data_IF_593544088691
#
_entry.id   IF_593544088691
#
_cell.length_a   1.000
_cell.length_b   1.000
_cell.length_c   1.000
_cell.angle_alpha   90.00
_cell.angle_beta   90.00
_cell.angle_gamma   90.00
#
_symmetry.space_group_name_H-M   'P 1'
#
loop_
_entity.id
_entity.type
_entity.pdbx_description
1 polymer ?
#
# COMPACT_ATOMS: atom_id res chain seq x y z
N UNK A 1 31.64 -60.85 -12.56
CA UNK A 1 32.85 -61.41 -11.76
C UNK A 1 32.56 -60.90 -10.25
N UNK A 2 32.40 -61.17 -9.38
CA UNK A 2 33.07 -62.33 -8.46
C UNK A 2 34.56 -61.96 -7.53
N UNK A 3 34.27 -61.79 -6.61
CA UNK A 3 34.20 -63.05 -5.38
C UNK A 3 34.83 -61.60 -4.37
N UNK A 4 35.35 -62.38 -3.28
CA UNK A 4 34.68 -63.42 -2.48
C UNK A 4 34.98 -63.24 -0.67
N UNK A 5 34.49 -63.25 -0.09
CA UNK A 5 34.92 -63.58 1.20
C UNK A 5 35.93 -64.10 2.01
N UNK A 6 36.37 -63.01 3.23
CA UNK A 6 37.06 -64.70 4.34
C UNK A 6 36.52 -64.23 5.60
N UNK A 7 36.50 -65.10 5.94
CA UNK A 7 35.94 -65.60 7.76
C UNK A 7 37.52 -65.67 8.21
N UNK A 8 37.81 -65.10 9.41
CA UNK A 8 38.97 -65.80 10.33
C UNK A 8 38.19 -66.18 11.63
N UNK A 9 38.24 -67.56 11.79
CA UNK A 9 38.26 -68.16 13.08
C UNK A 9 39.39 -68.10 13.69
N UNK A 10 39.06 -67.50 15.20
CA UNK A 10 40.61 -67.60 16.04
C UNK A 10 39.84 -68.64 17.00
N UNK A 11 41.06 -69.42 17.42
CA UNK A 11 41.12 -70.40 17.90
C UNK A 11 40.90 -70.31 19.76
N UNK A 12 41.08 -71.10 20.45
CA UNK A 12 40.86 -71.17 21.57
C UNK A 12 42.16 -71.98 22.16
N UNK A 13 42.89 -71.80 23.31
CA UNK A 13 43.91 -72.40 24.10
C UNK A 13 43.08 -73.16 25.64
N UNK A 14 43.82 -74.00 25.65
CA UNK A 14 43.37 -74.94 27.24
C UNK A 14 44.03 -74.87 28.37
N UNK A 15 42.96 -74.66 29.17
CA UNK A 15 42.89 -75.18 30.58
C UNK A 15 44.38 -75.62 30.87
N UNK A 16 44.80 -74.67 31.72
CA UNK A 16 46.61 -75.23 32.94
C UNK A 16 46.05 -74.74 34.60
N UNK A 17 46.09 -75.65 35.33
CA UNK A 17 46.75 -75.32 36.34
C UNK A 17 46.31 -75.06 37.49
N UNK A 18 45.33 -75.36 38.76
CA UNK A 18 45.48 -74.86 40.10
C UNK A 18 47.17 -74.53 40.79
N UNK A 19 46.91 -73.13 41.29
CA UNK A 19 48.47 -72.77 42.43
C UNK A 19 47.53 -72.57 43.77
N UNK A 20 47.39 -73.19 44.61
CA UNK A 20 47.10 -72.35 45.58
C UNK A 20 47.59 -71.24 46.01
N UNK A 21 46.84 -69.92 46.45
CA UNK A 21 47.10 -68.75 46.74
C UNK A 21 46.47 -68.62 48.67
N UNK A 22 47.57 -68.20 49.14
CA UNK A 22 47.17 -67.73 51.03
C UNK A 22 46.07 -66.95 51.19
N UNK A 23 45.04 -67.19 51.74
CA UNK A 23 43.96 -66.09 52.15
C UNK A 23 44.07 -64.67 52.30
N UNK A 24 43.70 -63.62 52.17
CA UNK A 24 43.84 -62.30 51.84
C UNK A 24 43.79 -61.65 52.79
N UNK A 25 44.60 -60.19 53.29
CA UNK A 25 43.61 -59.81 54.49
C UNK A 25 42.28 -59.09 54.42
N UNK A 26 41.31 -59.38 55.50
CA UNK A 26 40.53 -58.75 55.58
C UNK A 26 40.29 -56.78 55.50
N UNK A 27 39.97 -56.15 54.33
CA UNK A 27 40.21 -54.99 54.43
C UNK A 27 39.64 -54.57 55.88
N UNK A 28 39.79 -52.90 56.08
CA UNK A 28 38.93 -52.37 57.26
C UNK A 28 38.02 -51.80 56.95
N UNK A 29 36.85 -51.41 57.72
CA UNK A 29 35.96 -50.88 57.99
C UNK A 29 35.90 -49.59 57.36
N UNK A 30 35.50 -48.84 56.27
CA UNK A 30 35.45 -47.51 55.64
C UNK A 30 34.10 -47.29 56.01
N UNK A 31 33.79 -46.59 56.85
CA UNK A 31 32.61 -45.85 57.08
C UNK A 31 32.96 -43.90 56.98
N UNK A 32 32.51 -43.11 55.53
CA UNK A 32 32.40 -42.18 55.78
C UNK A 32 31.22 -42.22 55.13
N UNK A 33 30.26 -41.39 55.67
CA UNK A 33 28.97 -41.81 54.94
C UNK A 33 29.13 -40.55 53.37
N UNK A 34 28.91 -41.11 52.38
CA UNK A 34 29.37 -39.99 51.26
C UNK A 34 27.48 -39.29 51.47
N UNK A 35 28.43 -37.64 51.57
CA UNK A 35 27.12 -37.02 51.37
C UNK A 35 26.84 -36.47 50.03
N UNK A 36 25.30 -37.27 49.60
CA UNK A 36 24.97 -37.36 48.39
C UNK A 36 24.60 -35.56 48.49
N UNK A 37 25.28 -34.65 47.64
CA UNK A 37 25.03 -33.33 46.87
C UNK A 37 23.46 -33.39 46.65
N UNK A 38 22.45 -33.10 47.69
CA UNK A 38 21.00 -33.31 47.19
C UNK A 38 20.76 -32.12 45.82
N UNK A 39 20.76 -33.10 44.97
CA UNK A 39 20.39 -32.09 43.67
C UNK A 39 19.48 -30.74 43.76
N UNK A 40 20.07 -29.86 43.54
CA UNK A 40 19.30 -28.64 44.05
C UNK A 40 17.88 -28.63 42.72
N UNK A 41 16.92 -28.79 43.37
CA UNK A 41 15.55 -28.55 42.62
C UNK A 41 15.13 -26.73 41.93
N UNK A 42 15.62 -26.91 40.90
CA UNK A 42 15.62 -25.70 40.05
C UNK A 42 14.34 -25.30 40.15
N UNK A 43 14.21 -23.80 40.71
CA UNK A 43 13.17 -22.86 41.32
C UNK A 43 12.53 -22.25 40.75
N UNK A 44 11.56 -23.49 39.52
CA UNK A 44 10.62 -22.74 37.91
C UNK A 44 10.34 -21.82 38.05
N UNK A 45 9.17 -21.42 39.48
CA UNK A 45 9.27 -19.80 39.70
C UNK A 45 9.65 -18.91 39.63
N UNK A 46 10.91 -18.53 39.54
CA UNK A 46 12.12 -17.95 39.34
C UNK A 46 12.71 -17.63 38.37
N UNK A 47 12.19 -18.97 37.80
CA UNK A 47 13.34 -18.92 36.53
C UNK A 47 11.67 -18.46 35.28
N UNK A 48 11.30 -18.86 35.35
CA UNK A 48 9.40 -17.91 34.89
C UNK A 48 9.34 -17.06 35.01
N UNK A 49 9.77 -16.40 35.75
CA UNK A 49 9.61 -14.50 36.74
C UNK A 49 10.92 -13.83 35.83
N UNK A 50 11.95 -14.30 35.85
CA UNK A 50 13.07 -13.79 35.51
C UNK A 50 13.02 -13.69 33.42
N UNK A 51 12.59 -15.37 33.14
CA UNK A 51 11.81 -15.05 31.81
C UNK A 51 10.91 -14.07 31.35
N UNK A 52 10.01 -14.18 31.53
CA UNK A 52 8.58 -13.30 31.83
C UNK A 52 9.11 -12.17 31.83
N UNK A 53 10.05 -11.22 32.70
CA UNK A 53 10.27 -10.07 32.66
C UNK A 53 11.60 -9.92 31.38
N UNK A 54 12.51 -11.07 31.22
CA UNK A 54 13.46 -11.12 30.29
C UNK A 54 12.58 -10.57 28.67
N UNK A 55 11.39 -11.73 28.44
CA UNK A 55 10.49 -11.01 27.31
C UNK A 55 9.39 -9.81 27.22
N UNK A 56 9.77 -9.26 28.54
CA UNK A 56 8.72 -7.92 28.72
C UNK A 56 9.53 -6.79 28.39
N UNK A 57 11.30 -6.62 28.63
CA UNK A 57 12.22 -5.75 28.12
C UNK A 57 12.36 -6.00 26.65
N UNK A 58 12.36 -7.25 26.11
CA UNK A 58 12.74 -7.65 24.89
C UNK A 58 11.41 -6.96 24.02
N UNK A 59 9.86 -7.21 24.78
CA UNK A 59 9.01 -6.60 24.12
C UNK A 59 8.61 -5.25 23.77
N UNK A 60 9.55 -4.59 25.01
CA UNK A 60 9.35 -2.94 25.45
C UNK A 60 10.64 -2.70 24.24
N UNK A 61 11.96 -3.07 24.55
CA UNK A 61 12.94 -2.47 23.27
C UNK A 61 12.80 -2.68 21.85
N UNK A 62 11.35 -3.27 21.48
CA UNK A 62 10.98 -3.81 20.20
C UNK A 62 9.85 -2.79 19.72
N UNK A 63 9.40 -2.66 20.79
CA UNK A 63 7.88 -1.37 20.21
C UNK A 63 8.68 -0.11 20.42
N UNK A 64 9.95 0.24 21.23
CA UNK A 64 10.07 1.53 21.03
C UNK A 64 10.99 1.46 19.78
N UNK A 65 11.60 0.57 19.10
CA UNK A 65 12.37 0.21 17.99
C UNK A 65 11.81 0.30 16.86
N UNK A 66 10.33 -0.03 16.61
CA UNK A 66 9.37 -0.06 16.21
C UNK A 66 8.86 1.67 15.75
N UNK A 67 8.87 2.15 17.03
CA UNK A 67 8.07 3.04 17.32
C UNK A 67 9.01 4.30 16.60
N UNK A 68 10.06 4.47 16.85
CA UNK A 68 11.34 5.05 15.85
C UNK A 68 11.56 4.53 15.16
N UNK A 69 11.41 3.97 14.40
CA UNK A 69 11.66 3.40 13.04
C UNK A 69 10.56 4.36 11.76
N UNK A 70 8.76 4.06 12.59
CA UNK A 70 7.65 4.24 11.69
C UNK A 70 8.02 6.12 11.88
N UNK A 71 8.32 6.70 13.17
CA UNK A 71 8.72 8.23 13.33
C UNK A 71 10.23 8.60 12.24
N UNK A 72 10.71 7.56 12.16
CA UNK A 72 11.77 7.68 11.06
C UNK A 72 11.33 8.02 9.43
N UNK A 73 10.80 7.18 9.40
CA UNK A 73 9.93 7.13 7.94
C UNK A 73 8.65 7.94 7.91
N UNK A 74 8.05 8.61 8.96
CA UNK A 74 6.51 9.72 8.46
C UNK A 74 7.95 11.02 8.59
N UNK A 75 9.03 11.37 9.13
CA UNK A 75 9.58 12.61 8.71
C UNK A 75 10.41 12.46 7.43
N UNK A 76 10.52 11.58 6.60
CA UNK A 76 11.05 11.60 5.48
C UNK A 76 9.89 11.31 4.04
N UNK A 77 8.89 11.74 4.49
CA UNK A 77 7.76 11.85 3.98
C UNK A 77 7.51 13.42 3.13
N UNK A 78 7.76 13.91 1.87
CA UNK A 78 7.35 15.15 1.27
C UNK A 78 6.13 15.63 2.25
N UNK A 79 6.11 16.67 2.61
CA UNK A 79 4.86 17.36 3.18
C UNK A 79 4.51 18.73 2.18
N UNK A 80 3.26 19.12 1.90
CA UNK A 80 3.12 20.11 1.31
C UNK A 80 1.79 20.47 2.09
N UNK A 81 1.33 22.09 1.83
CA UNK A 81 0.24 22.78 2.35
C UNK A 81 -0.77 22.70 1.57
N UNK A 82 -1.65 21.40 1.90
CA UNK A 82 -2.78 21.88 0.59
C UNK A 82 -4.23 21.75 1.21
N UNK A 83 -3.77 22.50 2.73
CA UNK A 83 -5.77 23.40 3.21
C UNK A 83 -5.20 24.60 3.85
N UNK A 84 -4.07 24.98 4.27
CA UNK A 84 -4.25 26.17 5.08
C UNK A 84 -4.52 27.26 4.17
N UNK A 85 -4.70 27.26 3.15
CA UNK A 85 -5.23 28.51 1.55
C UNK A 85 -6.44 27.97 1.44
N UNK A 86 -7.06 27.00 1.88
CA UNK A 86 -8.85 26.96 1.90
C UNK A 86 -9.23 27.46 2.75
N UNK A 87 -9.73 29.03 2.96
CA UNK A 87 -10.41 29.57 4.86
C UNK A 87 -11.80 29.55 4.13
N UNK A 88 -12.84 28.71 2.78
CA UNK A 88 -14.19 29.01 3.22
C UNK A 88 -14.92 27.82 3.52
N UNK A 89 -16.25 27.74 3.55
CA UNK A 89 -16.72 27.12 4.27
C UNK A 89 -16.50 25.37 3.45
N UNK A 90 -15.99 24.92 4.16
CA UNK A 90 -15.12 23.15 3.34
C UNK A 90 -16.52 22.36 3.87
N UNK A 91 -17.03 21.53 3.14
CA UNK A 91 -18.16 20.28 3.33
C UNK A 91 -17.37 19.81 4.84
N UNK A 92 -18.85 19.94 5.75
CA UNK A 92 -18.46 19.04 7.51
C UNK A 92 -17.99 17.95 7.02
N UNK A 93 -17.32 17.37 7.85
CA UNK A 93 -17.36 15.60 8.31
C UNK A 93 -18.49 15.45 9.07
N UNK A 94 -18.81 13.95 8.22
CA UNK A 94 -20.29 13.67 8.68
C UNK A 94 -20.51 12.21 9.08
N UNK A 95 -19.18 11.56 9.14
CA UNK A 95 -19.57 10.28 10.10
C UNK A 95 -17.98 10.81 10.44
N UNK A 96 -17.84 10.49 11.94
CA UNK A 96 -16.30 10.49 12.55
C UNK A 96 -15.62 9.10 12.29
N UNK A 97 -14.39 9.11 12.56
CA UNK A 97 -13.86 7.76 12.22
C UNK A 97 -13.83 7.27 10.72
N UNK A 98 -14.58 7.62 9.76
CA UNK A 98 -14.49 7.81 8.38
C UNK A 98 -13.41 8.79 7.78
N UNK A 99 -12.24 8.27 7.02
CA UNK A 99 -11.50 9.33 6.01
C UNK A 99 -11.83 8.93 5.02
N UNK A 100 -11.51 10.42 4.06
CA UNK A 100 -11.48 10.57 2.76
C UNK A 100 -9.91 11.30 1.99
N UNK A 101 -9.42 10.34 1.48
CA UNK A 101 -8.32 10.87 0.99
C UNK A 101 -8.28 11.22 -0.72
N UNK A 102 -7.78 12.72 -1.00
CA UNK A 102 -7.65 12.74 -2.25
C UNK A 102 -6.30 12.14 -2.76
N UNK A 103 -6.26 11.35 -3.91
CA UNK A 103 -5.52 11.03 -4.23
C UNK A 103 -5.40 11.48 -5.69
N UNK A 104 -3.76 11.71 -6.18
CA UNK A 104 -3.35 12.80 -6.99
C UNK A 104 -2.30 12.06 -7.77
N UNK A 105 -2.57 11.95 -9.18
CA UNK A 105 -1.28 11.19 -9.86
C UNK A 105 -1.14 12.73 -10.98
N UNK A 106 0.44 12.89 -10.89
CA UNK A 106 0.46 14.24 -11.67
C UNK A 106 1.63 13.22 -12.80
N UNK A 107 1.67 14.35 -14.07
CA UNK A 107 2.37 13.98 -15.02
C UNK A 107 3.83 15.07 -14.92
N UNK A 108 4.10 15.38 -13.59
CA UNK A 108 5.33 16.53 -13.33
C UNK A 108 6.36 15.84 -13.18
N UNK A 109 7.28 15.91 -14.66
CA UNK A 109 8.84 15.40 -14.59
C UNK A 109 9.56 15.75 -13.41
N UNK A 110 9.60 16.95 -12.61
CA UNK A 110 10.58 17.65 -11.36
C UNK A 110 9.70 18.30 -10.43
N UNK A 111 9.84 17.80 -9.28
CA UNK A 111 9.37 17.35 -8.07
C UNK A 111 9.59 18.76 -7.34
N UNK A 112 11.06 19.38 -8.35
CA UNK A 112 11.72 20.71 -7.58
C UNK A 112 11.85 21.35 -8.63
N UNK A 113 10.24 21.50 -9.52
CA UNK A 113 10.66 22.48 -10.84
C UNK A 113 10.15 23.71 -10.02
N UNK A 114 10.36 24.77 -10.12
CA UNK A 114 9.93 26.29 -9.41
C UNK A 114 8.59 26.53 -10.05
N UNK A 115 8.09 27.43 -9.13
CA UNK A 115 6.76 27.64 -9.27
C UNK A 115 5.92 28.32 -10.55
N UNK A 116 6.99 28.90 -11.56
CA UNK A 116 6.76 29.11 -13.13
C UNK A 116 6.75 28.21 -13.89
N UNK A 117 7.06 27.02 -13.39
CA UNK A 117 7.15 25.97 -14.05
C UNK A 117 5.32 25.08 -13.99
N UNK A 118 4.98 24.77 -12.59
CA UNK A 118 4.24 24.45 -11.99
C UNK A 118 2.62 24.45 -13.04
N UNK A 119 2.80 25.94 -13.68
CA UNK A 119 1.30 25.94 -14.78
C UNK A 119 1.34 24.92 -15.60
N UNK A 120 2.65 24.21 -15.80
CA UNK A 120 2.20 22.92 -17.08
C UNK A 120 1.42 21.63 -16.89
N UNK A 121 1.85 21.31 -15.02
CA UNK A 121 1.13 20.09 -14.64
C UNK A 121 -0.10 20.27 -14.35
N UNK A 122 -0.77 19.04 -15.03
CA UNK A 122 -1.87 18.26 -14.75
C UNK A 122 -2.22 17.58 -14.16
N UNK A 123 -3.21 17.22 -13.23
CA UNK A 123 -3.68 15.62 -12.49
C UNK A 123 -3.82 14.73 -13.29
N UNK A 124 -3.07 13.71 -14.05
CA UNK A 124 -3.52 12.68 -15.02
C UNK A 124 -4.43 11.55 -14.20
N UNK A 125 -4.15 11.88 -13.11
CA UNK A 125 -5.53 11.14 -11.94
C UNK A 125 -6.14 11.64 -10.57
N UNK A 126 -7.31 11.93 -10.87
CA UNK A 126 -7.63 11.78 -9.39
C UNK A 126 -8.48 10.56 -8.92
N UNK A 127 -8.09 10.43 -7.79
CA UNK A 127 -8.83 9.60 -7.25
C UNK A 127 -9.97 10.02 -5.73
N UNK A 128 -10.78 9.94 -5.60
CA UNK A 128 -11.56 10.25 -3.90
C UNK A 128 -11.61 9.19 -3.31
N UNK A 129 -10.29 8.65 -2.50
CA UNK A 129 -10.33 7.01 -1.63
C UNK A 129 -11.40 7.12 -0.55
N UNK A 130 -12.41 6.74 -0.13
CA UNK A 130 -13.11 6.41 0.85
C UNK A 130 -12.63 5.38 1.93
N UNK A 131 -12.15 5.58 3.25
CA UNK A 131 -12.13 4.29 4.28
C UNK A 131 -13.25 4.58 4.89
N UNK A 132 -13.95 3.59 5.22
CA UNK A 132 -15.86 3.89 5.92
C UNK A 132 -14.87 3.80 7.17
N UNK A 133 -15.95 3.90 8.43
CA UNK A 133 -15.29 4.13 9.99
C UNK A 133 -14.70 2.62 10.45
N UNK A 134 -15.41 1.53 9.90
CA UNK A 134 -14.87 0.29 10.67
C UNK A 134 -13.08 0.20 9.93
N UNK A 135 -12.95 0.86 8.91
CA UNK A 135 -11.69 0.80 8.48
C UNK A 135 -11.43 -0.68 8.03
N UNK A 136 -12.44 -1.64 7.65
CA UNK A 136 -12.14 -2.49 6.91
C UNK A 136 -12.00 -2.85 5.52
N UNK A 137 -12.71 -1.98 4.64
CA UNK A 137 -12.64 -1.75 2.93
C UNK A 137 -11.74 -0.29 2.99
N UNK A 138 -11.70 0.19 1.25
CA UNK A 138 -11.84 1.32 0.63
C UNK A 138 -12.26 1.28 -0.48
N UNK A 139 -13.62 2.46 -0.13
CA UNK A 139 -13.90 2.59 -1.92
C UNK A 139 -12.94 3.60 -2.88
N UNK A 140 -12.56 3.30 -4.12
CA UNK A 140 -11.67 4.16 -4.68
C UNK A 140 -12.54 4.63 -5.76
N UNK A 141 -12.53 6.36 -5.78
CA UNK A 141 -13.78 6.81 -7.32
C UNK A 141 -12.37 7.26 -7.56
N UNK A 142 -12.75 7.29 -9.42
CA UNK A 142 -12.32 7.82 -10.10
C UNK A 142 -12.99 8.49 -10.66
N UNK A 143 -12.47 10.00 -10.56
CA UNK A 143 -12.81 11.11 -11.20
C UNK A 143 -12.25 11.11 -12.56
N UNK A 144 -12.98 10.88 -13.72
CA UNK A 144 -12.37 11.40 -14.92
C UNK A 144 -11.54 13.07 -14.80
N UNK A 145 -9.82 13.04 -15.71
CA UNK A 145 -9.95 14.15 -15.57
C UNK A 145 -10.25 15.18 -16.33
N UNK A 146 -10.82 14.82 -17.26
CA UNK A 146 -11.96 15.85 -18.76
C UNK A 146 -13.11 16.03 -17.78
N UNK A 147 -13.31 15.65 -16.77
CA UNK A 147 -14.42 15.95 -16.33
C UNK A 147 -15.08 17.50 -16.16
N UNK A 148 -16.30 17.99 -16.90
CA UNK A 148 -16.40 19.47 -16.98
C UNK A 148 -16.90 19.71 -15.97
N UNK A 149 -16.59 20.71 -15.07
CA UNK A 149 -16.68 21.20 -13.61
C UNK A 149 -16.47 22.90 -13.38
N UNK A 150 -17.53 23.21 -12.77
CA UNK A 150 -16.77 24.61 -12.33
C UNK A 150 -15.69 24.53 -11.20
N UNK A 151 -14.42 25.59 -12.00
CA UNK A 151 -13.12 25.29 -10.96
C UNK A 151 -13.29 26.16 -10.55
N UNK A 152 -12.94 26.82 -9.39
CA UNK A 152 -13.50 27.96 -8.62
C UNK A 152 -11.97 29.23 -8.86
N UNK A 153 -12.42 29.92 -8.74
CA UNK A 153 -11.20 31.48 -9.19
C UNK A 153 -10.40 31.27 -8.33
N UNK A 154 -10.25 31.19 -6.73
CA UNK A 154 -9.55 31.26 -6.04
C UNK A 154 -9.48 30.01 -4.68
N UNK A 155 -8.92 30.00 -3.79
CA UNK A 155 -8.51 28.69 -2.67
C UNK A 155 -9.57 28.86 -1.70
N UNK A 156 -9.98 30.47 -1.80
CA UNK A 156 -11.30 30.90 -0.69
C UNK A 156 -12.45 31.21 -1.53
N UNK A 157 -13.00 31.08 -3.04
CA UNK A 157 -13.72 31.54 -3.86
C UNK A 157 -15.08 30.65 -3.37
N UNK A 158 -16.18 30.99 -3.63
CA UNK A 158 -17.58 29.82 -3.17
C UNK A 158 -17.25 28.77 -4.39
N UNK A 159 -18.29 27.71 -4.38
CA UNK A 159 -17.75 26.53 -5.25
C UNK A 159 -18.61 26.88 -6.88
N UNK A 160 -19.60 27.92 -6.75
CA UNK A 160 -20.02 28.35 -7.75
C UNK A 160 -19.38 29.69 -8.57
N UNK A 161 -18.24 30.30 -7.66
CA UNK A 161 -17.62 31.61 -8.25
C UNK A 161 -16.33 30.71 -8.81
N UNK A 162 -16.25 30.73 -10.48
CA UNK A 162 -15.46 30.05 -11.36
C UNK A 162 -15.92 30.01 -12.66
N UNK A 163 -14.44 29.93 -13.11
CA UNK A 163 -15.10 28.70 -14.70
C UNK A 163 -14.98 27.86 -14.80
N UNK A 164 -15.93 26.98 -16.07
CA UNK A 164 -16.06 26.18 -16.08
C UNK A 164 -15.01 25.72 -17.26
N UNK A 165 -14.09 24.09 -16.54
CA UNK A 165 -13.04 23.98 -17.40
C UNK A 165 -13.20 22.45 -16.98
N UNK A 166 -12.14 21.71 -17.40
CA UNK A 166 -11.70 20.10 -17.17
C UNK A 166 -11.29 20.38 -15.36
N UNK A 167 -11.61 19.28 -15.03
CA UNK A 167 -11.29 19.05 -13.66
C UNK A 167 -9.64 19.32 -13.58
N UNK A 168 -9.13 18.92 -13.98
CA UNK A 168 -7.71 18.69 -14.08
C UNK A 168 -6.89 20.06 -14.15
N UNK A 169 -7.52 20.83 -14.77
CA UNK A 169 -6.65 21.90 -14.44
C UNK A 169 -6.70 22.82 -13.72
N UNK A 170 -7.81 22.08 -13.06
CA UNK A 170 -7.82 22.91 -11.49
C UNK A 170 -6.31 23.18 -10.66
N UNK A 171 -5.60 21.85 -10.83
CA UNK A 171 -4.04 21.37 -9.87
C UNK A 171 -3.60 22.50 -11.17
N UNK A 172 -3.77 22.71 -11.84
CA UNK A 172 -2.53 23.58 -12.79
C UNK A 172 -3.09 25.49 -12.56
N UNK A 173 -3.84 25.37 -12.30
CA UNK A 173 -4.33 27.16 -11.69
C UNK A 173 -4.39 27.53 -10.61
N UNK A 174 -4.08 26.34 -9.45
CA UNK A 174 -3.34 26.72 -8.04
C UNK A 174 -2.95 25.41 -7.02
N UNK A 175 -2.76 24.87 -7.93
CA UNK A 175 -2.22 23.11 -7.22
C UNK A 175 -2.68 22.19 -6.51
N UNK A 176 -2.10 21.60 -5.11
CA UNK A 176 -3.27 20.61 -4.84
C UNK A 176 -3.92 21.48 -4.08
N UNK A 177 -4.08 22.68 -3.17
CA UNK A 177 -4.87 23.06 -2.86
C UNK A 177 -6.16 23.16 -3.56
N UNK A 178 -6.11 23.87 -4.77
CA UNK A 178 -7.36 24.24 -5.77
C UNK A 178 -8.30 23.23 -6.30
N UNK A 179 -7.30 21.58 -6.23
CA UNK A 179 -7.75 20.64 -6.59
C UNK A 179 -8.74 20.15 -5.50
N UNK A 180 -8.04 20.05 -4.43
CA UNK A 180 -8.95 19.72 -2.99
C UNK A 180 -10.47 20.49 -3.18
N UNK A 181 -10.82 21.93 -3.24
CA UNK A 181 -11.18 22.80 -3.45
C UNK A 181 -12.23 22.43 -4.33
N UNK A 182 -11.73 21.89 -5.60
CA UNK A 182 -12.75 21.95 -6.50
C UNK A 182 -13.36 20.50 -6.47
N UNK A 183 -12.12 19.69 -5.76
CA UNK A 183 -13.52 18.07 -5.85
C UNK A 183 -14.23 18.30 -4.30
N UNK A 184 -14.05 18.97 -3.17
CA UNK A 184 -15.07 19.40 -2.48
C UNK A 184 -16.21 19.99 -3.18
N UNK A 185 -15.98 20.74 -3.56
CA UNK A 185 -17.52 21.65 -4.16
C UNK A 185 -17.94 20.97 -5.13
N UNK A 186 -17.09 20.00 -6.22
CA UNK A 186 -17.78 18.90 -7.04
C UNK A 186 -18.66 17.93 -6.20
N UNK A 187 -18.13 17.60 -5.31
CA UNK A 187 -18.91 16.48 -4.25
C UNK A 187 -19.52 16.58 -3.06
N UNK A 188 -19.42 17.57 -2.41
CA UNK A 188 -20.01 17.80 -0.89
C UNK A 188 -19.31 16.97 0.10
N UNK A 189 -18.22 16.47 -0.50
CA UNK A 189 -17.39 15.04 0.64
C UNK A 189 -15.97 16.13 1.26
N UNK A 190 -16.21 16.24 2.85
CA UNK A 190 -14.32 16.47 3.43
C UNK A 190 -13.58 15.66 2.59
N UNK A 191 -13.08 16.48 2.15
CA UNK A 191 -11.22 15.81 1.82
C UNK A 191 -10.14 15.79 3.22
N UNK A 192 -10.28 14.34 3.52
CA UNK A 192 -9.26 14.71 5.46
C UNK A 192 -7.35 14.78 5.39
N UNK A 193 -7.61 14.36 3.81
CA UNK A 193 -5.97 14.10 3.83
C UNK A 193 -5.65 14.13 2.02
N UNK A 194 -4.93 14.70 2.04
CA UNK A 194 -4.23 14.60 -0.11
C UNK A 194 -2.73 13.08 0.14
N UNK A 195 -2.71 12.75 -1.00
CA UNK A 195 -1.79 11.86 -1.04
C UNK A 195 -1.41 12.60 -3.20
N UNK A 196 -0.17 12.83 -3.12
CA UNK A 196 0.70 12.94 -4.63
C UNK A 196 1.32 12.44 -4.98
N UNK A 197 1.11 11.71 -6.60
CA UNK A 197 2.82 10.77 -7.20
C UNK A 197 2.96 11.47 -8.28
N UNK A 198 4.12 11.29 -8.30
CA UNK A 198 4.83 11.89 -9.98
C UNK A 198 5.30 10.47 -10.48
N UNK A 199 5.73 10.44 -11.68
CA UNK A 199 6.10 9.56 -12.49
C UNK A 199 7.11 8.98 -12.50
N UNK A 200 8.01 9.49 -11.25
CA UNK A 200 9.26 9.25 -10.97
C UNK A 200 9.08 8.21 -9.94
N UNK A 201 8.26 8.76 -8.95
CA UNK A 201 7.68 7.84 -7.64
C UNK A 201 6.85 6.85 -7.61
N UNK A 202 5.83 6.38 -9.22
CA UNK A 202 5.37 5.68 -9.24
C UNK A 202 6.38 4.36 -9.88
N UNK A 203 7.55 4.68 -10.66
CA UNK A 203 7.91 3.79 -11.03
C UNK A 203 9.18 3.16 -10.04
N UNK A 204 9.68 3.92 -8.80
CA UNK A 204 10.35 3.87 -7.98
C UNK A 204 9.67 2.92 -6.83
N UNK A 205 8.54 3.01 -6.48
CA UNK A 205 6.78 2.38 -5.88
C UNK A 205 7.13 0.72 -6.10
N UNK A 206 6.81 0.75 -7.49
CA UNK A 206 6.67 -0.33 -8.22
C UNK A 206 7.70 -1.30 -8.40
N UNK A 207 8.74 -1.04 -8.67
CA UNK A 207 10.20 -1.15 -8.83
C UNK A 207 10.69 -2.10 -7.40
N UNK A 208 10.67 -0.90 -6.13
CA UNK A 208 11.12 -1.94 -4.60
C UNK A 208 10.33 -3.22 -4.48
N UNK A 209 8.60 -3.06 -5.14
CA UNK A 209 8.12 -4.21 -5.06
C UNK A 209 8.45 -5.47 -5.74
N UNK A 210 9.47 -5.66 -6.56
CA UNK A 210 9.64 -5.59 -8.12
C UNK A 210 9.07 -6.48 -8.96
N UNK A 211 7.99 -4.96 -9.23
CA UNK A 211 7.20 -5.36 -10.18
C UNK A 211 5.22 -5.84 -10.18
N UNK A 212 5.08 -5.56 -10.91
CA UNK A 212 3.04 -6.07 -11.04
C UNK A 212 2.54 -7.30 -12.12
N UNK A 213 1.73 -7.51 -11.88
CA UNK A 213 1.73 -8.69 -12.63
C UNK A 213 0.62 -8.07 -13.11
N UNK A 214 0.37 -7.77 -14.59
CA UNK A 214 -1.16 -7.22 -15.22
C UNK A 214 -1.70 -7.72 -15.99
N UNK A 215 -2.98 -8.11 -16.46
CA UNK A 215 -3.71 -8.39 -17.42
C UNK A 215 -3.59 -7.64 -19.00
N UNK A 216 -3.30 -7.98 -19.73
CA UNK A 216 -2.84 -7.20 -21.05
C UNK A 216 -4.48 -7.50 -21.93
N UNK A 217 -5.11 -7.14 -22.07
CA UNK A 217 -6.29 -7.19 -22.85
C UNK A 217 -6.21 -7.66 -24.31
N UNK A 218 -5.27 -7.33 -24.75
CA UNK A 218 -4.69 -7.47 -26.23
C UNK A 218 -3.38 -6.88 -26.60
N UNK A 219 -3.33 -7.28 -27.47
CA UNK A 219 -1.32 -7.13 -28.29
C UNK A 219 -1.88 -5.54 -28.96
N UNK A 220 -0.61 -4.85 -28.39
CA UNK A 220 -0.62 -3.41 -28.70
C UNK A 220 1.01 -3.10 -28.52
N UNK A 221 1.14 -1.83 -29.35
CA UNK A 221 2.64 -1.14 -29.55
C UNK A 221 2.19 -0.06 -28.40
N UNK A 222 2.87 0.40 -27.96
CA UNK A 222 3.14 1.70 -26.89
C UNK A 222 3.26 3.30 -27.68
N UNK A 223 2.47 4.13 -27.86
CA UNK A 223 2.78 5.13 -28.51
C UNK A 223 4.18 5.56 -27.91
N UNK A 224 4.69 5.73 -26.63
CA UNK A 224 5.18 6.36 -26.31
C UNK A 224 6.87 5.73 -26.21
N UNK A 225 7.66 6.02 -26.83
CA UNK A 225 9.54 5.89 -26.42
C UNK A 225 9.51 4.78 -25.15
N UNK A 226 9.84 3.78 -25.16
CA UNK A 226 10.59 3.48 -26.68
C UNK A 226 9.73 2.69 -27.38
N UNK A 227 8.35 2.29 -27.22
CA UNK A 227 7.51 1.72 -28.47
C UNK A 227 7.56 0.44 -27.75
N UNK A 228 6.92 0.18 -26.48
CA UNK A 228 7.43 -1.26 -25.81
C UNK A 228 6.11 -1.95 -26.50
N UNK A 229 6.39 -3.35 -26.82
CA UNK A 229 5.10 -4.00 -27.05
C UNK A 229 4.37 -4.92 -25.62
N UNK A 230 3.44 -4.65 -25.26
CA UNK A 230 2.48 -5.19 -24.54
C UNK A 230 1.54 -6.46 -25.22
N UNK A 231 2.19 -7.62 -24.73
CA UNK A 231 1.56 -9.01 -25.47
C UNK A 231 0.28 -9.36 -24.63
N UNK A 232 -0.65 -9.70 -25.33
CA UNK A 232 -1.54 -10.09 -24.56
C UNK A 232 -2.01 -11.56 -23.67
N UNK A 233 -2.66 -11.27 -22.71
CA UNK A 233 -2.03 -12.02 -21.21
C UNK A 233 -1.73 -11.23 -20.68
N UNK A 234 -1.53 -12.22 -19.07
CA UNK A 234 -0.30 -12.02 -17.94
C UNK A 234 0.72 -11.54 -18.18
N UNK A 235 1.24 -10.56 -18.02
CA UNK A 235 2.66 -9.75 -17.92
C UNK A 235 3.16 -9.23 -16.35
N UNK A 236 4.40 -9.54 -16.39
CA UNK A 236 5.17 -8.99 -15.49
C UNK A 236 6.08 -7.89 -15.88
N UNK A 237 5.56 -6.90 -15.27
CA UNK A 237 6.03 -4.80 -15.76
C UNK A 237 6.60 -4.69 -14.28
N UNK A 238 7.84 -4.45 -14.49
CA UNK A 238 8.63 -3.05 -13.93
C UNK A 238 7.81 -1.90 -13.54
N UNK A 239 8.56 -0.72 -13.15
CA UNK A 239 7.71 0.54 -12.95
C UNK A 239 7.46 1.06 -14.29
N UNK A 240 8.78 0.95 -14.85
CA UNK A 240 8.46 2.06 -16.68
C UNK A 240 7.79 0.90 -17.58
N UNK A 241 7.56 0.11 -17.21
CA UNK A 241 6.76 -0.85 -17.72
C UNK A 241 5.00 -0.47 -17.63
N UNK A 242 5.19 -0.50 -16.18
CA UNK A 242 4.15 -0.46 -15.51
C UNK A 242 3.44 1.26 -15.94
N UNK A 243 3.88 1.91 -15.86
CA UNK A 243 3.66 3.32 -16.43
C UNK A 243 3.27 3.70 -17.26
N UNK A 244 4.13 2.64 -18.37
CA UNK A 244 3.90 3.44 -20.06
C UNK A 244 2.58 2.08 -20.03
N UNK A 245 2.14 1.06 -19.58
CA UNK A 245 0.67 -0.02 -19.96
C UNK A 245 -0.22 1.17 -19.00
N UNK A 246 -0.26 1.62 -18.15
CA UNK A 246 -1.58 2.58 -17.39
C UNK A 246 -1.79 4.23 -17.94
N UNK A 247 -1.16 4.29 -19.09
CA UNK A 247 -0.68 5.87 -19.71
C UNK A 247 -1.37 5.48 -21.09
N UNK A 248 -1.70 4.07 -21.78
CA UNK A 248 -2.17 3.89 -22.99
C UNK A 248 -3.34 3.79 -22.92
N UNK A 249 -3.87 4.90 -24.35
CA UNK A 249 -5.61 4.92 -23.78
C UNK A 249 -6.01 4.93 -26.31
N UNK A 250 -5.23 5.13 -26.94
CA UNK A 250 -5.72 5.79 -27.87
C UNK A 250 -5.50 4.74 -28.40
N UNK A 251 -5.63 3.18 -28.49
CA UNK A 251 -5.33 1.69 -28.56
C UNK A 251 -6.67 1.00 -28.61
N UNK A 252 -7.25 1.88 -27.35
CA UNK A 252 -8.41 1.25 -26.89
C UNK A 252 -9.36 1.94 -27.28
N UNK A 253 -10.81 1.02 -27.44
CA UNK A 253 -12.22 1.35 -27.92
C UNK A 253 -12.67 2.58 -26.94
N UNK A 254 -12.74 2.35 -25.69
CA UNK A 254 -13.14 3.57 -24.77
C UNK A 254 -12.31 4.67 -24.30
N UNK A 255 -11.08 4.51 -24.67
CA UNK A 255 -9.91 6.22 -25.02
C UNK A 255 -9.68 6.20 -23.31
N UNK A 256 -10.03 7.30 -22.59
CA UNK A 256 -9.59 7.03 -21.43
C UNK A 256 -10.39 6.81 -20.49
N UNK A 257 -11.72 6.25 -20.40
CA UNK A 257 -11.61 5.19 -19.97
C UNK A 257 -11.63 3.51 -19.53
N UNK A 258 -11.07 3.08 -20.62
CA UNK A 258 -10.01 2.11 -20.42
C UNK A 258 -8.61 2.39 -19.94
N UNK A 259 -8.13 3.48 -20.26
CA UNK A 259 -6.62 3.80 -18.89
C UNK A 259 -7.14 3.99 -17.56
N UNK A 260 -8.45 4.50 -17.49
CA UNK A 260 -8.71 4.49 -16.11
C UNK A 260 -9.05 2.66 -15.31
N UNK A 261 -9.81 2.49 -15.85
CA UNK A 261 -9.60 0.39 -15.67
C UNK A 261 -8.27 0.44 -15.61
N UNK A 262 -7.10 0.63 -16.28
CA UNK A 262 -6.07 0.12 -16.17
C UNK A 262 -5.20 0.56 -15.33
N UNK A 263 -5.15 1.48 -14.53
CA UNK A 263 -5.00 2.16 -13.38
C UNK A 263 -5.64 1.48 -12.54
N UNK A 264 -7.11 1.85 -12.27
CA UNK A 264 -7.77 0.36 -11.03
C UNK A 264 -7.15 -0.68 -11.42
N UNK A 265 -6.70 -1.42 -11.96
CA UNK A 265 -6.12 -2.66 -12.20
C UNK A 265 -4.63 -3.04 -11.70
N UNK A 266 -3.86 -1.67 -11.95
CA UNK A 266 -2.45 -1.87 -11.59
C UNK A 266 -2.65 -1.34 -9.76
N UNK A 267 -3.66 -0.07 -9.36
CA UNK A 267 -3.47 -0.32 -7.95
C UNK A 267 -4.18 -1.52 -7.15
N UNK A 268 -4.91 -2.14 -7.53
CA UNK A 268 -5.01 -3.48 -7.01
C UNK A 268 -4.02 -4.17 -7.28
N UNK A 269 -2.97 -4.34 -8.27
CA UNK A 269 -1.81 -5.20 -8.29
C UNK A 269 -1.11 -5.27 -7.44
N UNK A 270 -0.62 -3.60 -7.29
CA UNK A 270 -0.12 -3.18 -6.29
C UNK A 270 0.02 -3.47 -5.10
N UNK A 271 -1.48 -3.18 -4.55
CA UNK A 271 -1.80 -3.63 -3.15
C UNK A 271 -1.66 -5.12 -2.57
N UNK A 272 -2.17 -5.83 -3.85
CA UNK A 272 -2.05 -7.13 -3.28
C UNK A 272 -0.66 -7.89 -3.43
N UNK A 273 0.71 -7.09 -4.08
CA UNK A 273 1.97 -7.41 -4.42
C UNK A 273 2.37 -6.53 -2.85
N UNK A 274 2.03 -5.17 -2.55
CA UNK A 274 2.61 -4.98 -0.86
C UNK A 274 1.98 -5.62 -0.28
N UNK A 275 0.88 -6.40 0.09
CA UNK A 275 0.00 -7.12 1.05
C UNK A 275 0.56 -8.30 1.08
N UNK A 276 1.22 -8.59 0.27
CA UNK A 276 1.83 -10.15 -0.26
C UNK A 276 2.89 -10.69 0.90
N UNK A 277 2.45 -12.18 1.31
CA UNK A 277 3.52 -12.30 2.14
C UNK A 277 5.12 -12.20 2.25
N UNK A 278 5.14 -12.29 0.62
CA UNK A 278 6.83 -12.45 0.15
C UNK A 278 7.53 -10.56 0.55
N UNK A 279 6.27 -9.45 0.76
CA UNK A 279 6.99 -8.30 0.80
C UNK A 279 6.92 -8.22 2.57
N UNK A 280 5.62 -8.37 3.59
CA UNK A 280 5.40 -8.52 4.45
C UNK A 280 6.40 -9.01 5.73
N UNK A 281 6.72 -10.38 5.21
CA UNK A 281 7.24 -11.25 6.31
C UNK A 281 8.88 -11.26 5.61
N UNK A 282 9.34 -10.33 4.48
CA UNK A 282 10.56 -10.11 4.57
C UNK A 282 10.91 -8.11 5.08
N UNK A 283 12.01 -8.58 6.52
CA UNK A 283 11.98 -7.23 6.93
C UNK A 283 12.58 -6.26 6.01
N UNK A 284 13.74 -6.88 5.25
CA UNK A 284 14.71 -6.13 4.09
C UNK A 284 13.38 -5.55 2.97
N UNK A 285 12.78 -6.41 2.18
CA UNK A 285 11.97 -5.82 1.21
C UNK A 285 10.48 -4.98 1.92
N UNK A 286 10.27 -4.91 3.13
CA UNK A 286 9.45 -4.22 3.37
C UNK A 286 9.76 -2.76 3.46
N UNK A 287 11.06 -2.67 4.50
CA UNK A 287 11.97 -1.38 4.33
C UNK A 287 11.97 -1.12 3.34
N UNK A 288 12.66 -1.29 1.94
CA UNK A 288 12.93 -0.58 0.75
C UNK A 288 11.66 -0.12 0.21
N UNK A 289 10.25 -1.40 0.44
CA UNK A 289 9.11 -0.30 0.13
C UNK A 289 9.09 0.64 0.48
N UNK A 290 8.65 0.65 1.78
CA UNK A 290 8.44 1.83 2.90
C UNK A 290 8.94 2.91 2.50
N UNK A 291 10.69 3.00 2.49
CA UNK A 291 11.41 3.76 2.00
C UNK A 291 11.36 4.49 0.60
N UNK A 292 11.02 3.72 -0.66
CA UNK A 292 10.02 3.84 -1.98
C UNK A 292 9.12 4.74 -1.64
N UNK A 293 8.04 4.15 -0.96
CA UNK A 293 6.77 4.96 -0.66
C UNK A 293 7.12 6.28 -0.02
N UNK A 294 8.12 6.34 0.68
CA UNK A 294 8.02 7.48 1.39
C UNK A 294 8.46 8.98 0.75
N UNK A 295 9.57 8.38 -0.39
CA UNK A 295 10.34 9.11 -0.87
C UNK A 295 9.48 9.22 -1.63
N UNK A 296 8.83 8.64 -2.52
CA UNK A 296 7.82 8.58 -3.77
C UNK A 296 6.35 9.85 -3.47
N UNK A 297 6.05 9.60 -2.23
CA UNK A 297 4.56 10.42 -2.18
C UNK A 297 4.28 11.39 -1.58
N UNK A 298 3.97 12.87 -2.35
CA UNK A 298 3.83 14.28 -1.28
C UNK A 298 2.41 13.84 -0.42
N UNK A 299 2.60 13.82 1.08
CA UNK A 299 1.24 13.98 1.67
C UNK A 299 0.89 15.47 2.20
N UNK A 300 -0.18 15.72 2.63
CA UNK A 300 -0.59 17.53 3.39
C UNK A 300 0.17 17.13 4.90
N UNK A 301 0.63 18.56 5.07
CA UNK A 301 1.32 18.49 6.67
C UNK A 301 0.66 17.40 7.97
N UNK A 302 -0.80 17.36 8.18
CA UNK A 302 -1.22 16.90 8.85
C UNK A 302 -1.51 14.74 9.02
N UNK A 303 -1.13 14.93 7.56
CA UNK A 303 -0.74 13.22 7.29
C UNK A 303 0.19 12.50 8.39
N UNK A 304 -0.35 11.51 8.70
CA UNK A 304 0.18 10.53 9.88
C UNK A 304 0.73 9.06 9.72
N UNK A 305 2.02 9.23 8.91
CA UNK A 305 2.10 7.77 8.67
C UNK A 305 1.66 6.56 9.94
N UNK A 306 2.00 6.90 10.93
CA UNK A 306 1.38 5.52 11.86
C UNK A 306 0.24 5.27 12.04
N UNK A 307 -0.39 6.80 12.13
CA UNK A 307 -1.83 6.07 11.90
C UNK A 307 -2.90 5.80 10.66
N UNK A 308 -2.24 5.97 9.68
CA UNK A 308 -2.56 5.23 8.42
C UNK A 308 -2.03 3.64 8.34
N UNK A 309 -1.21 3.64 8.88
CA UNK A 309 -0.75 2.22 9.04
C UNK A 309 -1.82 1.33 10.19
N UNK A 310 -1.82 2.11 11.31
CA UNK A 310 -3.08 1.34 12.21
C UNK A 310 -4.32 1.29 11.31
N UNK A 311 -4.98 2.56 10.24
CA UNK A 311 -6.53 2.34 10.01
C UNK A 311 -6.66 1.41 8.64
N UNK A 312 -5.32 1.39 8.11
CA UNK A 312 -4.79 0.60 7.01
C UNK A 312 -4.55 -0.77 7.14
N UNK A 313 -4.49 -0.95 8.41
CA UNK A 313 -3.88 -2.52 8.51
C UNK A 313 -4.63 -3.61 7.70
N UNK A 314 -5.97 -3.63 7.81
CA UNK A 314 -6.94 -4.89 7.85
C UNK A 314 -7.19 -4.48 6.12
N UNK A 315 -7.31 -3.40 5.68
CA UNK A 315 -7.37 -3.31 3.93
C UNK A 315 -6.11 -4.05 2.76
N UNK A 316 -6.81 -4.88 1.82
CA UNK A 316 -6.04 -5.73 0.98
C UNK A 316 -6.82 -5.30 0.02
N UNK A 317 -6.29 -5.73 -1.54
CA UNK A 317 -6.82 -5.79 -2.65
C UNK A 317 -8.41 -6.61 -2.87
N UNK A 318 -8.80 -7.32 -1.85
CA UNK A 318 -9.58 -8.09 -2.18
C UNK A 318 -10.89 -7.20 -1.25
N UNK A 319 -10.80 -6.19 -0.54
CA UNK A 319 -11.87 -5.66 0.33
C UNK A 319 -11.96 -3.92 -0.79
N UNK A 320 -10.32 -3.81 -1.66
CA UNK A 320 -10.74 -2.56 -2.49
C UNK A 320 -12.23 -2.83 -2.91
N UNK A 321 -12.89 -1.60 -3.36
CA UNK A 321 -13.83 -1.39 -4.43
C UNK A 321 -13.75 -0.29 -5.18
N UNK A 322 -13.75 -0.30 -6.93
CA UNK A 322 -13.32 0.63 -7.84
C UNK A 322 -14.10 1.36 -8.25
N UNK A 323 -14.54 2.25 -8.07
CA UNK A 323 -15.82 3.16 -8.71
C UNK A 323 -15.62 4.11 -9.66
N UNK A 324 -16.51 4.18 -11.08
CA UNK A 324 -15.95 5.44 -12.14
C UNK A 324 -16.99 6.82 -11.10
N UNK A 325 -16.58 7.92 -11.28
CA UNK A 325 -17.83 9.09 -11.13
C UNK A 325 -18.60 8.66 -12.33
N UNK A 326 -20.06 8.83 -11.82
CA UNK A 326 -21.41 8.94 -12.77
C UNK A 326 -21.35 10.06 -14.03
N UNK A 327 -21.12 9.45 -14.86
CA UNK A 327 -21.01 10.20 -16.56
C UNK A 327 -21.83 9.58 -17.55
N UNK A 328 -21.85 10.55 -17.91
CA UNK A 328 -22.68 10.44 -19.52
C UNK A 328 -21.80 10.49 -20.81
N UNK A 329 -20.73 10.08 -20.48
CA UNK A 329 -19.35 10.24 -21.59
C UNK A 329 -18.83 11.59 -22.21
N UNK A 330 -18.07 11.20 -23.02
CA UNK A 330 -17.73 12.43 -24.01
C UNK A 330 -18.76 13.05 -24.82
N UNK A 331 -18.36 14.73 -24.58
CA UNK A 331 -19.14 15.46 -25.65
C UNK A 331 -18.29 16.50 -25.80
N UNK A 332 -18.40 17.43 -27.12
CA UNK A 332 -17.59 18.60 -27.63
C UNK A 332 -18.12 19.87 -26.86
N UNK A 333 -17.60 20.47 -25.82
CA UNK A 333 -17.81 21.78 -25.33
C UNK A 333 -16.97 23.08 -26.01
N UNK A 334 -17.54 23.93 -26.40
CA UNK A 334 -16.47 25.10 -26.90
C UNK A 334 -15.17 24.85 -27.68
N UNK A 335 -15.63 23.31 -28.35
CA UNK A 335 -14.28 22.75 -29.13
C UNK A 335 -13.48 21.93 -28.31
N UNK A 336 -13.46 21.72 -27.42
CA UNK A 336 -12.81 20.39 -26.12
C UNK A 336 -13.80 19.51 -26.55
N UNK A 337 -13.21 18.30 -25.94
CA UNK A 337 -13.64 17.21 -26.00
C UNK A 337 -13.65 16.94 -24.10
N UNK A 338 -14.74 16.93 -23.78
CA UNK A 338 -14.99 16.71 -22.27
C UNK A 338 -15.73 15.68 -21.43
N UNK A 339 -15.52 15.38 -20.38
CA UNK A 339 -16.62 13.80 -19.69
C UNK A 339 -17.96 14.93 -19.10
N UNK A 340 -19.02 14.60 -19.54
CA UNK A 340 -19.93 15.09 -18.70
C UNK A 340 -20.60 14.51 -17.36
N UNK A 341 -20.61 14.65 -16.33
CA UNK A 341 -21.28 14.19 -15.27
C UNK A 341 -22.83 14.21 -15.33
N UNK A 342 -23.05 12.63 -14.98
CA UNK A 342 -24.26 12.16 -14.56
C UNK A 342 -24.99 12.71 -12.92
N UNK A 343 -25.40 14.07 -13.71
CA UNK A 343 -25.29 14.81 -11.86
C UNK A 343 -26.08 14.15 -10.91
N UNK A 344 -27.56 13.25 -11.44
CA UNK A 344 -28.21 12.96 -10.55
C UNK A 344 -27.44 11.76 -9.47
N UNK A 345 -26.91 10.57 -10.57
CA UNK A 345 -26.30 9.69 -10.00
C UNK A 345 -24.70 10.11 -8.92
N UNK A 346 -24.16 11.14 -9.80
CA UNK A 346 -23.14 11.47 -9.07
C UNK A 346 -23.50 12.01 -7.97
N UNK A 347 -24.41 13.36 -7.73
CA UNK A 347 -25.10 13.34 -6.53
C UNK A 347 -25.22 11.92 -5.50
N UNK A 348 -25.91 11.23 -5.56
CA UNK A 348 -26.26 10.29 -4.83
C UNK A 348 -24.83 9.22 -4.60
N UNK A 349 -24.03 9.19 -4.89
CA UNK A 349 -22.39 8.35 -4.83
C UNK A 349 -22.21 9.92 -3.59
N UNK A 350 -21.68 10.56 -3.96
CA UNK A 350 -20.82 11.33 -3.08
C UNK A 350 -22.00 11.60 -1.80
N UNK A 351 -23.17 11.37 -1.57
CA UNK A 351 -23.75 11.99 -0.51
C UNK A 351 -23.79 10.30 0.41
N UNK A 352 -23.61 9.22 -0.59
CA UNK A 352 -23.22 8.24 0.14
C UNK A 352 -22.03 7.94 0.57
N UNK A 353 -20.92 8.63 0.22
CA UNK A 353 -19.67 8.50 0.68
C UNK A 353 -19.55 9.83 1.62
N UNK A 354 -19.82 10.69 1.41
CA UNK A 354 -19.99 11.68 3.07
C UNK A 354 -20.73 10.79 4.25
N UNK A 355 -21.81 10.08 3.85
CA UNK A 355 -22.56 9.57 4.96
C UNK A 355 -22.11 8.34 5.38
N UNK A 356 -20.84 7.46 4.50
CA UNK A 356 -20.68 5.98 5.50
C UNK A 356 -21.54 5.42 4.77
N UNK A 357 -22.24 5.13 3.70
CA UNK A 357 -23.12 4.72 3.21
C UNK A 357 -22.81 3.58 1.63
N UNK A 358 -21.94 3.98 0.95
CA UNK A 358 -21.17 3.54 0.10
C UNK A 358 -21.20 2.07 -0.61
N UNK A 359 -21.42 1.63 0.26
CA UNK A 359 -21.81 -0.34 0.38
C UNK A 359 -23.69 -0.20 0.27
N UNK A 360 -23.98 0.41 0.73
CA UNK A 360 -25.44 0.19 0.52
C UNK A 360 -25.95 1.12 -1.25
N UNK A 361 -25.32 2.32 -1.38
CA UNK A 361 -25.22 2.95 -2.87
C UNK A 361 -24.85 1.73 -3.78
N UNK A 362 -23.34 0.83 -3.72
CA UNK A 362 -23.19 0.19 -4.57
C UNK A 362 -24.35 -1.14 -4.56
N UNK A 363 -24.99 -1.59 -3.97
CA UNK A 363 -26.09 -2.32 -3.59
C UNK A 363 -27.35 -2.70 -4.58
N UNK A 364 -27.41 -1.24 -4.32
CA UNK A 364 -28.59 -0.46 -5.44
C UNK A 364 -27.86 0.04 -6.72
N UNK A 365 -26.91 -0.11 -6.96
CA UNK A 365 -26.35 0.17 -8.38
C UNK A 365 -25.55 -0.47 -8.91
N UNK A 366 -25.28 -1.78 -9.29
CA UNK A 366 -24.68 -2.71 -9.43
C UNK A 366 -23.99 -1.95 -10.33
N UNK A 367 -22.64 -2.19 -10.19
CA UNK A 367 -21.50 -1.63 -11.55
C UNK A 367 -21.78 -2.91 -12.21
N UNK A 368 -21.96 -2.68 -13.40
CA UNK A 368 -21.72 -3.28 -14.57
C UNK A 368 -20.03 -4.30 -14.47
N UNK A 369 -20.00 -4.97 -14.38
CA UNK A 369 -18.88 -5.96 -14.80
C UNK A 369 -18.42 -5.70 -16.32
N UNK A 370 -17.17 -4.72 -16.39
CA UNK A 370 -16.81 -4.43 -17.84
C UNK A 370 -15.90 -5.97 -18.30
N UNK A 371 -16.33 -6.84 -18.73
CA UNK A 371 -15.80 -7.68 -19.41
C UNK A 371 -14.88 -7.48 -20.51
#
# INVERSE_FOLDING_TARGET
>A
MSAATSSGRASVPPRGGYQDYPPSPTPPPSGHPYRSKGKLKPRWGRIALLAGLAALVIAIITGISLYGYANGLDKDLKRTDAFSALTGDRPAKAVEGAMNFLLVGSDSRDPDAKEDQANAWRADTLILMHVPADHKSAQLISIPRDLWVVVPKSNTAACGDGSRAKINAAFAFGGLPRAVHTVECLTDVHVDHVMAIDFGGFKEVTDALGGVDLAVDKTITSIHPPHRVFTKGMMHMNGAQALDWVRQRYQFPRGDFDRVRHQQEFLKALMDKAAGSGTITNPGKLNDFLKAVTAAVTVDQDFSLTDAAVNFRDIRGNNLTFITSPNQGSKTISGQSVVVSDREKAIALYQAVAQDKVGAWMSANPQKKTN
#
